data_IF_278508578610
#
_entry.id   IF_278508578610
#
_cell.length_a   1.000
_cell.length_b   1.000
_cell.length_c   1.000
_cell.angle_alpha   90.00
_cell.angle_beta   90.00
_cell.angle_gamma   90.00
#
_symmetry.space_group_name_H-M   'P 1'
#
loop_
_entity.id
_entity.type
_entity.pdbx_description
1 polymer ?
#
# COMPACT_ATOMS: atom_id res chain seq x y z
N UNK A 1 -5.22 17.09 -23.64
CA UNK A 1 -4.95 16.35 -22.66
C UNK A 1 -4.98 15.39 -21.86
N UNK A 2 -4.18 14.32 -21.48
CA UNK A 2 -4.45 12.91 -20.43
C UNK A 2 -3.92 13.54 -19.61
N UNK A 3 -4.42 12.42 -18.42
CA UNK A 3 -3.51 12.17 -17.00
C UNK A 3 -3.19 10.19 -17.57
N UNK A 4 -1.69 10.25 -17.99
CA UNK A 4 -1.31 8.98 -18.31
C UNK A 4 -0.98 8.42 -17.28
N UNK A 5 -1.38 7.13 -17.41
CA UNK A 5 -0.93 6.13 -16.39
C UNK A 5 0.20 4.84 -16.98
N UNK A 6 1.26 4.54 -15.88
CA UNK A 6 2.40 3.70 -16.46
C UNK A 6 1.86 2.23 -16.35
N UNK A 7 1.46 1.51 -17.66
CA UNK A 7 1.04 0.03 -17.30
C UNK A 7 1.95 -0.81 -16.56
N UNK A 8 3.29 -0.64 -15.51
CA UNK A 8 4.19 -1.45 -15.28
C UNK A 8 3.79 -1.17 -13.58
N UNK A 9 3.88 0.09 -13.20
CA UNK A 9 3.71 0.88 -11.67
C UNK A 9 2.35 1.06 -11.40
N UNK A 10 1.29 1.37 -12.53
CA UNK A 10 -0.13 1.63 -12.07
C UNK A 10 -0.19 3.03 -11.52
N UNK A 11 1.12 3.83 -11.66
CA UNK A 11 0.67 5.32 -11.21
C UNK A 11 0.37 6.08 -12.17
N UNK A 12 -0.41 7.05 -12.09
CA UNK A 12 -0.70 8.12 -12.82
C UNK A 12 -0.05 9.31 -12.73
N UNK A 13 0.06 10.12 -13.90
CA UNK A 13 0.85 11.25 -13.90
C UNK A 13 0.13 12.55 -14.21
N UNK A 14 0.31 13.80 -14.23
CA UNK A 14 -0.23 15.01 -14.22
C UNK A 14 -0.71 15.02 -15.94
N UNK A 15 -1.53 15.88 -15.87
CA UNK A 15 -2.46 16.06 -17.33
C UNK A 15 -1.07 16.53 -18.20
N UNK A 16 -1.18 15.96 -19.73
CA UNK A 16 -0.13 16.20 -20.38
C UNK A 16 -0.48 15.98 -22.09
N UNK A 17 -0.35 16.75 -22.16
CA UNK A 17 -0.03 16.73 -24.21
C UNK A 17 0.19 15.40 -24.89
N UNK A 18 1.45 15.09 -24.52
CA UNK A 18 2.68 14.28 -25.02
C UNK A 18 2.69 12.82 -24.04
N UNK A 19 2.50 11.66 -24.16
CA UNK A 19 2.68 10.78 -23.50
C UNK A 19 4.30 11.05 -22.79
N UNK A 20 4.14 11.17 -21.09
CA UNK A 20 5.64 11.04 -20.27
C UNK A 20 7.18 9.70 -21.15
N UNK A 21 7.77 11.10 -21.07
CA UNK A 21 9.05 10.40 -21.59
C UNK A 21 9.63 9.04 -20.89
N UNK A 22 9.08 8.93 -19.58
CA UNK A 22 9.66 8.19 -18.26
C UNK A 22 8.61 8.49 -17.47
N UNK A 23 8.50 6.97 -16.72
CA UNK A 23 8.28 6.63 -15.31
C UNK A 23 8.98 6.70 -14.02
N UNK A 24 8.78 7.81 -14.06
CA UNK A 24 9.90 7.96 -12.37
C UNK A 24 10.14 6.84 -11.42
N UNK A 25 9.23 6.05 -10.99
CA UNK A 25 8.57 5.29 -10.41
C UNK A 25 8.81 3.87 -10.60
N UNK A 26 9.43 3.55 -12.14
CA UNK A 26 10.10 2.29 -13.10
C UNK A 26 10.90 2.26 -13.13
N UNK A 27 12.14 3.96 -12.91
CA UNK A 27 13.47 4.12 -13.43
C UNK A 27 13.58 4.14 -12.19
N UNK A 28 13.31 3.55 -10.89
CA UNK A 28 13.91 3.97 -9.63
C UNK A 28 14.37 2.82 -8.99
N UNK A 29 15.62 2.38 -8.60
CA UNK A 29 15.99 0.83 -7.86
C UNK A 29 15.12 0.30 -7.25
N UNK A 30 14.46 0.22 -7.01
CA UNK A 30 13.52 0.05 -5.93
C UNK A 30 12.27 -1.14 -6.71
N UNK A 31 12.11 -0.68 -8.02
CA UNK A 31 11.05 -0.51 -8.83
C UNK A 31 11.94 -1.16 -10.67
N UNK A 32 11.58 -1.36 -11.68
CA UNK A 32 12.49 -2.10 -12.70
C UNK A 32 11.21 -1.79 -13.82
N UNK A 33 12.08 -1.25 -14.80
CA UNK A 33 11.96 -1.32 -16.32
C UNK A 33 11.46 -2.20 -16.87
N UNK A 34 10.13 -2.28 -17.45
CA UNK A 34 9.39 -3.52 -18.49
C UNK A 34 10.66 -3.93 -19.17
N UNK A 35 11.17 -5.35 -19.74
CA UNK A 35 11.68 -5.49 -20.85
C UNK A 35 11.45 -5.19 -21.83
N UNK A 36 10.17 -4.72 -22.03
CA UNK A 36 9.66 -4.06 -23.41
C UNK A 36 9.47 -3.03 -23.56
N UNK A 37 10.24 -2.00 -22.55
CA UNK A 37 10.34 -1.17 -22.33
C UNK A 37 8.90 -0.40 -21.80
N UNK A 38 8.93 1.62 -21.42
CA UNK A 38 7.98 1.52 -20.61
C UNK A 38 6.69 1.88 -21.73
N UNK A 39 5.61 1.63 -21.16
CA UNK A 39 4.15 1.89 -21.53
C UNK A 39 3.25 2.32 -21.01
N UNK A 40 2.12 3.04 -21.47
CA UNK A 40 1.23 4.13 -21.37
C UNK A 40 -0.38 3.98 -21.50
N UNK A 41 -1.05 3.80 -20.53
CA UNK A 41 -2.34 3.94 -20.45
C UNK A 41 -3.01 4.94 -20.31
N UNK A 42 -4.60 4.95 -20.41
CA UNK A 42 -5.64 6.09 -19.15
C UNK A 42 -6.75 5.73 -18.90
N UNK A 43 -7.06 6.19 -17.61
CA UNK A 43 -8.45 5.32 -16.73
C UNK A 43 -9.43 5.13 -17.99
N UNK A 44 -9.58 5.94 -19.22
CA UNK A 44 -10.67 5.88 -19.78
C UNK A 44 -10.80 4.84 -21.15
N UNK A 45 -9.16 4.87 -21.45
CA UNK A 45 -9.05 3.92 -22.35
C UNK A 45 -9.08 2.47 -21.51
N UNK A 46 -8.80 2.08 -20.19
CA UNK A 46 -9.29 0.95 -19.24
C UNK A 46 -10.61 0.55 -19.12
N UNK A 47 -11.46 1.57 -19.12
CA UNK A 47 -13.09 1.73 -18.87
C UNK A 47 -13.50 1.54 -20.26
N UNK A 48 -13.46 1.90 -21.82
CA UNK A 48 -13.75 1.48 -22.89
C UNK A 48 -13.42 0.24 -23.19
N UNK A 49 -11.95 -0.23 -22.42
CA UNK A 49 -11.89 -1.59 -23.10
C UNK A 49 -12.47 -2.56 -22.34
N UNK A 50 -13.85 -2.39 -21.31
CA UNK A 50 -14.44 -3.66 -21.00
C UNK A 50 -14.09 -4.79 -20.26
N UNK A 51 -12.59 -4.41 -20.20
CA UNK A 51 -11.88 -5.68 -19.66
C UNK A 51 -11.52 -6.13 -18.39
N UNK A 52 -11.45 -4.79 -17.71
CA UNK A 52 -11.32 -4.45 -15.80
C UNK A 52 -12.61 -4.46 -15.44
N UNK A 53 -12.53 -4.97 -13.94
CA UNK A 53 -13.79 -4.94 -13.02
C UNK A 53 -12.76 -5.26 -11.85
N UNK A 54 -12.73 -4.37 -10.77
CA UNK A 54 -12.39 -4.88 -9.47
C UNK A 54 -13.77 -5.54 -8.83
N UNK A 55 -13.20 -6.10 -7.78
CA UNK A 55 -13.34 -6.95 -7.30
C UNK A 55 -13.57 -7.12 -5.84
N UNK A 56 -14.47 -6.53 -4.94
CA UNK A 56 -14.61 -6.21 -4.01
C UNK A 56 -14.81 -7.38 -2.43
N UNK A 57 -13.78 -7.81 -1.73
CA UNK A 57 -14.44 -8.38 -0.97
C UNK A 57 -14.18 -8.71 0.51
N UNK A 58 -15.49 -9.13 1.20
CA UNK A 58 -15.29 -9.01 3.16
C UNK A 58 -14.23 -10.02 3.59
N UNK A 59 -13.11 -9.28 3.97
CA UNK A 59 -11.81 -10.05 4.48
C UNK A 59 -12.39 -10.34 6.16
N UNK A 60 -12.94 -9.20 6.66
CA UNK A 60 -12.98 -9.43 8.42
C UNK A 60 -14.62 -8.64 8.66
N UNK A 61 -14.77 -8.91 9.37
CA UNK A 61 -15.70 -7.65 9.98
C UNK A 61 -15.27 -6.33 9.80
N UNK A 62 -16.00 -5.86 8.94
CA UNK A 62 -15.21 -4.48 8.99
C UNK A 62 -14.03 -4.38 8.18
N UNK A 63 -13.22 -4.88 7.29
CA UNK A 63 -12.40 -4.77 6.37
C UNK A 63 -12.64 -5.85 5.08
N UNK A 64 -12.85 -4.99 4.07
CA UNK A 64 -13.10 -5.36 2.54
C UNK A 64 -11.88 -5.25 1.50
N UNK A 65 -11.38 -5.87 0.94
CA UNK A 65 -10.24 -6.23 -0.03
C UNK A 65 -10.89 -5.76 -1.51
N UNK A 66 -10.10 -4.80 -2.07
CA UNK A 66 -10.52 -4.14 -3.21
C UNK A 66 -8.95 -5.02 -4.42
N UNK A 67 -9.46 -5.33 -5.45
CA UNK A 67 -8.43 -5.87 -6.68
C UNK A 67 -8.76 -5.50 -8.19
N UNK A 68 -8.23 -5.45 -8.82
CA UNK A 68 -8.32 -5.27 -10.35
C UNK A 68 -8.42 -6.49 -10.75
N UNK A 69 -9.57 -7.19 -11.82
CA UNK A 69 -9.56 -8.23 -12.59
C UNK A 69 -9.66 -7.88 -14.09
N UNK A 70 -8.98 -8.47 -14.81
CA UNK A 70 -7.37 -9.06 -14.68
C UNK A 70 -6.41 -7.99 -13.98
N UNK A 71 -5.41 -8.98 -13.67
CA UNK A 71 -4.45 -8.17 -13.04
C UNK A 71 -3.85 -6.89 -13.70
N UNK A 72 -4.01 -6.15 -13.35
CA UNK A 72 -3.22 -4.74 -13.79
C UNK A 72 -1.62 -4.11 -12.63
N UNK A 73 -1.06 -4.28 -13.61
CA UNK A 73 0.72 -3.33 -13.24
C UNK A 73 0.91 -4.62 -12.02
N UNK A 74 0.96 -3.84 -11.17
CA UNK A 74 1.32 -4.52 -9.95
C UNK A 74 0.56 -5.76 -9.33
N UNK A 75 -0.26 -5.63 -9.63
CA UNK A 75 -1.54 -6.62 -9.16
C UNK A 75 -1.63 -6.59 -7.23
N UNK A 76 -1.84 -5.07 -6.76
CA UNK A 76 -1.86 -4.44 -5.41
C UNK A 76 -3.18 -5.04 -5.16
N UNK A 77 -3.16 -5.12 -3.65
CA UNK A 77 -4.72 -5.09 -3.37
C UNK A 77 -4.82 -3.69 -2.46
N UNK A 78 -6.05 -3.43 -2.40
CA UNK A 78 -5.68 -1.95 -1.55
C UNK A 78 -7.09 -2.95 -0.58
N UNK A 79 -7.14 -2.04 0.59
CA UNK A 79 -8.14 -2.14 1.76
C UNK A 79 -8.67 -1.10 2.25
N UNK A 80 -10.30 -1.60 2.37
CA UNK A 80 -11.38 -0.27 3.00
C UNK A 80 -11.74 -0.98 4.51
N UNK A 81 -11.27 0.13 5.29
CA UNK A 81 -11.79 -0.37 6.83
C UNK A 81 -12.86 0.63 7.21
N UNK A 82 -13.83 0.05 7.25
CA UNK A 82 -14.68 0.50 8.09
C UNK A 82 -14.86 0.50 9.64
N UNK A 83 -14.90 1.70 10.66
CA UNK A 83 -14.67 2.50 11.37
C UNK A 83 -15.93 2.85 11.88
N UNK A 84 -16.37 3.35 13.21
CA UNK A 84 -17.39 3.52 13.73
C UNK A 84 -18.06 4.81 13.17
N UNK A 85 -17.45 5.92 12.61
CA UNK A 85 -17.75 6.38 11.31
C UNK A 85 -16.65 7.11 10.22
N UNK A 86 -15.18 6.81 10.08
CA UNK A 86 -14.16 6.77 9.50
C UNK A 86 -14.08 5.97 8.89
N UNK A 87 -14.46 5.60 7.50
CA UNK A 87 -14.09 4.54 6.30
C UNK A 87 -12.66 4.89 5.73
N UNK A 88 -10.96 4.18 6.10
CA UNK A 88 -10.12 4.25 5.27
C UNK A 88 -9.78 3.70 3.95
N UNK A 89 -9.47 4.23 3.21
CA UNK A 89 -9.27 3.17 2.30
C UNK A 89 -7.12 3.08 2.38
N UNK A 90 -6.81 2.32 2.68
CA UNK A 90 -5.19 2.10 2.81
C UNK A 90 -4.96 1.39 1.65
N UNK A 91 -4.06 1.88 1.07
CA UNK A 91 -3.42 2.40 -0.32
C UNK A 91 -4.33 2.74 -1.50
N UNK A 92 -4.12 2.07 -2.86
CA UNK A 92 -5.09 2.23 -4.06
C UNK A 92 -5.23 1.50 -4.81
N UNK A 93 -6.40 1.45 -6.12
CA UNK A 93 -6.10 0.67 -7.21
C UNK A 93 -5.93 1.20 -8.23
N UNK A 94 -5.37 0.81 -9.90
CA UNK A 94 -5.64 2.20 -10.74
C UNK A 94 -7.04 2.40 -10.96
N UNK A 95 -7.54 1.09 -11.43
CA UNK A 95 -8.89 0.90 -12.06
C UNK A 95 -9.51 1.55 -11.23
N UNK A 96 -10.49 2.17 -11.52
CA UNK A 96 -12.06 2.93 -10.83
C UNK A 96 -13.20 2.97 -11.81
N UNK A 97 -14.19 2.55 -11.90
CA UNK A 97 -15.55 2.39 -12.90
C UNK A 97 -16.12 2.88 -11.55
N UNK A 98 -17.86 3.12 -12.45
CA UNK A 98 -19.17 3.38 -11.75
C UNK A 98 -19.91 2.34 -11.00
N UNK A 99 -19.39 1.09 -11.38
CA UNK A 99 -19.66 0.15 -10.48
C UNK A 99 -19.06 -0.02 -9.06
N UNK A 100 -17.84 0.07 -9.32
CA UNK A 100 -16.79 -0.10 -7.76
C UNK A 100 -17.92 1.49 -6.70
N UNK A 101 -17.87 2.35 -8.07
CA UNK A 101 -17.99 4.01 -7.00
C UNK A 101 -19.42 3.68 -6.27
N UNK A 102 -20.27 2.80 -6.92
CA UNK A 102 -21.38 2.31 -6.33
C UNK A 102 -21.30 1.72 -4.99
N UNK A 103 -20.40 0.44 -5.40
CA UNK A 103 -20.30 -0.68 -4.13
C UNK A 103 -19.50 -0.16 -2.99
N UNK A 104 -18.56 0.82 -3.42
CA UNK A 104 -18.24 1.65 -2.09
C UNK A 104 -19.26 2.87 -1.37
N UNK A 105 -20.20 3.30 -2.20
CA UNK A 105 -20.98 3.93 -1.17
C UNK A 105 -21.77 3.38 -0.47
N UNK A 106 -22.38 1.81 -1.11
CA UNK A 106 -23.30 0.72 -0.16
C UNK A 106 -22.31 0.22 1.24
N UNK A 107 -21.16 0.07 1.02
CA UNK A 107 -19.87 0.01 1.90
C UNK A 107 -20.09 1.43 3.00
N UNK A 108 -20.90 2.64 2.93
CA UNK A 108 -20.69 3.51 3.53
C UNK A 108 -19.26 4.72 2.98
N UNK A 109 -19.01 4.59 1.73
CA UNK A 109 -18.28 5.29 1.82
C UNK A 109 -16.70 5.51 2.03
N UNK A 110 -15.96 6.20 1.76
CA UNK A 110 -14.72 6.58 2.54
C UNK A 110 -14.66 7.86 2.47
N UNK A 111 -13.60 8.18 3.80
CA UNK A 111 -13.02 9.68 4.31
C UNK A 111 -12.00 9.81 4.30
N UNK A 112 -10.92 8.57 3.87
CA UNK A 112 -9.88 9.39 3.85
C UNK A 112 -9.19 7.82 3.03
N UNK A 113 -7.88 8.57 1.88
CA UNK A 113 -6.98 7.70 1.45
C UNK A 113 -5.61 8.03 2.52
N UNK A 114 -5.01 6.59 2.37
CA UNK A 114 -3.83 6.55 3.35
C UNK A 114 -2.69 5.71 2.56
N UNK A 115 -1.38 5.86 1.95
CA UNK A 115 -1.28 5.03 1.35
C UNK A 115 0.65 4.51 2.42
N UNK A 116 0.87 3.70 1.66
CA UNK A 116 1.56 3.23 2.41
C UNK A 116 3.33 3.21 2.31
N UNK A 117 3.80 3.14 0.32
CA UNK A 117 4.58 4.38 -0.14
C UNK A 117 3.94 4.26 -1.83
N UNK A 118 5.04 4.85 -1.98
CA UNK A 118 4.75 5.44 -3.35
C UNK A 118 4.53 4.26 -4.75
N UNK A 119 4.76 2.96 -4.50
CA UNK A 119 4.11 2.37 -5.54
C UNK A 119 2.75 1.96 -5.88
N UNK A 120 1.97 2.15 -4.66
CA UNK A 120 0.42 2.25 -4.75
C UNK A 120 -0.25 3.59 -4.23
N UNK A 121 0.21 4.46 -5.14
CA UNK A 121 0.09 6.10 -5.49
C UNK A 121 -1.36 5.49 -6.12
N UNK A 122 -1.01 4.83 -7.51
CA UNK A 122 -1.86 3.96 -8.62
C UNK A 122 -2.83 5.48 -8.89
N UNK A 123 -4.37 5.42 -9.31
CA UNK A 123 -5.09 6.72 -9.32
C UNK A 123 -5.62 7.29 -8.32
N UNK A 124 -4.54 7.80 -6.90
CA UNK A 124 -5.34 8.36 -5.91
C UNK A 124 -6.21 9.74 -5.87
N UNK A 125 -5.63 10.42 -6.79
CA UNK A 125 -6.29 11.73 -7.24
C UNK A 125 -7.91 11.07 -7.90
N UNK A 126 -7.97 10.49 -8.78
CA UNK A 126 -9.18 10.04 -9.42
C UNK A 126 -10.20 9.57 -8.42
N UNK A 127 -10.07 8.86 -7.18
CA UNK A 127 -10.29 8.49 -6.36
C UNK A 127 -10.58 9.55 -5.42
N UNK A 128 -9.82 10.35 -4.69
CA UNK A 128 -10.18 11.73 -4.24
C UNK A 128 -10.88 12.19 -4.00
N UNK A 129 -10.63 13.02 -6.17
CA UNK A 129 -11.96 13.90 -6.44
C UNK A 129 -13.24 12.96 -6.52
N UNK A 130 -13.37 11.79 -7.15
CA UNK A 130 -14.38 11.36 -6.97
C UNK A 130 -15.59 11.39 -5.96
N UNK A 131 -14.70 10.84 -4.71
CA UNK A 131 -15.40 10.46 -3.67
C UNK A 131 -15.30 12.09 -2.03
N UNK A 132 -14.31 12.82 -2.85
CA UNK A 132 -14.01 14.20 -2.43
C UNK A 132 -13.96 14.16 -1.10
N UNK A 133 -12.12 13.40 -1.25
CA UNK A 133 -11.64 13.19 0.51
C UNK A 133 -10.31 13.86 0.52
N UNK A 134 -9.66 13.98 1.57
CA UNK A 134 -7.83 13.81 1.34
C UNK A 134 -7.34 12.71 1.07
N UNK A 135 -5.97 12.94 1.10
CA UNK A 135 -5.46 11.92 1.01
C UNK A 135 -3.90 11.82 1.78
N UNK A 136 -3.43 10.87 1.95
CA UNK A 136 -2.08 11.17 2.88
C UNK A 136 -1.10 10.67 2.81
N UNK A 137 -0.47 11.47 2.69
CA UNK A 137 0.98 10.96 2.20
C UNK A 137 2.09 11.73 3.17
N UNK A 138 3.26 10.48 3.52
CA UNK A 138 4.33 11.29 4.54
C UNK A 138 4.78 12.06 3.55
N UNK A 139 5.76 13.12 4.26
CA UNK A 139 6.10 13.96 3.75
C UNK A 139 7.65 13.83 2.89
N UNK A 140 8.73 12.59 3.50
CA UNK A 140 9.66 11.96 3.17
C UNK A 140 9.73 11.54 1.48
N UNK A 141 8.62 11.19 0.92
CA UNK A 141 7.62 10.50 -0.46
C UNK A 141 7.32 11.60 -1.02
N UNK A 142 6.96 13.05 -0.81
CA UNK A 142 6.55 14.18 -1.68
C UNK A 142 7.31 14.42 -2.59
N UNK A 143 8.40 13.71 -2.99
CA UNK A 143 8.79 13.95 -4.34
C UNK A 143 8.38 12.89 -5.29
N UNK A 144 7.84 12.15 -4.93
CA UNK A 144 7.39 10.63 -5.85
C UNK A 144 5.85 10.96 -6.23
N UNK A 145 5.03 12.47 -6.15
CA UNK A 145 3.86 12.78 -6.22
C UNK A 145 4.02 12.96 -7.84
N UNK A 146 3.10 11.91 -8.57
CA UNK A 146 3.17 12.16 -9.95
C UNK A 146 2.26 13.15 -10.89
N UNK A 147 1.13 12.98 -9.94
CA UNK A 147 0.09 13.77 -10.41
C UNK A 147 -0.52 14.80 -9.23
N UNK A 148 -0.48 16.57 -9.24
CA UNK A 148 -0.35 17.22 -7.91
C UNK A 148 -2.31 17.18 -7.91
N UNK A 149 -2.82 17.46 -6.54
CA UNK A 149 -3.95 17.77 -6.27
C UNK A 149 -4.13 18.81 -4.71
N UNK A 150 -4.91 19.51 -5.03
CA UNK A 150 -5.42 20.34 -3.33
C UNK A 150 -6.22 18.79 -2.12
N UNK A 151 -6.24 17.85 -2.73
CA UNK A 151 -6.77 16.73 -1.61
C UNK A 151 -5.20 16.18 -0.67
N UNK A 152 -4.47 16.51 -1.49
CA UNK A 152 -2.95 15.64 -1.07
C UNK A 152 -3.18 16.71 0.57
N UNK A 153 -2.46 15.69 1.62
CA UNK A 153 -2.32 16.52 2.57
C UNK A 153 -0.85 15.71 2.97
N UNK A 154 0.13 16.48 2.93
CA UNK A 154 1.50 15.70 3.60
C UNK A 154 1.62 15.83 5.04
N UNK A 155 2.26 14.57 5.88
CA UNK A 155 1.73 14.21 7.28
C UNK A 155 3.31 14.03 7.57
N UNK A 156 4.04 14.52 8.73
CA UNK A 156 5.31 14.67 9.01
C UNK A 156 4.87 14.04 10.79
N UNK A 157 6.14 13.39 10.95
CA UNK A 157 6.63 12.93 12.22
C UNK A 157 6.43 11.46 11.91
N UNK A 158 6.99 10.42 13.16
CA UNK A 158 6.54 9.04 12.95
C UNK A 158 5.20 8.33 13.19
N UNK A 159 4.63 9.10 13.49
CA UNK A 159 3.41 9.03 13.68
C UNK A 159 1.75 9.54 13.70
N UNK A 160 0.47 9.16 12.42
CA UNK A 160 -0.17 9.57 12.50
C UNK A 160 -1.48 9.50 13.21
N UNK A 161 -2.18 9.83 14.25
CA UNK A 161 -3.27 8.89 14.39
C UNK A 161 -4.72 9.70 13.74
N UNK A 162 -5.03 8.73 13.00
CA UNK A 162 -6.75 9.52 11.85
C UNK A 162 -7.64 9.79 12.65
N UNK A 163 -7.96 8.24 13.62
CA UNK A 163 -9.05 8.43 14.68
C UNK A 163 -8.43 7.95 15.90
N UNK A 164 -9.58 7.94 17.08
CA UNK A 164 -9.44 6.67 18.14
C UNK A 164 -8.64 5.01 18.18
N UNK A 165 -9.71 4.98 16.87
CA UNK A 165 -9.32 3.31 16.42
C UNK A 165 -7.63 3.21 15.32
N UNK A 166 -7.57 4.05 14.61
CA UNK A 166 -6.78 3.69 13.26
C UNK A 166 -5.28 5.06 13.57
N UNK A 167 -4.44 4.22 13.60
CA UNK A 167 -3.12 4.84 13.84
C UNK A 167 -2.02 4.73 12.64
N UNK A 168 -1.20 5.67 11.88
CA UNK A 168 -0.78 5.57 10.71
C UNK A 168 1.11 5.38 11.56
N UNK A 169 1.83 4.81 11.07
CA UNK A 169 3.66 4.30 12.09
C UNK A 169 4.83 4.54 10.12
N UNK A 170 5.22 5.75 10.49
CA UNK A 170 6.19 5.58 9.48
C UNK A 170 7.44 4.64 10.08
N UNK A 171 7.27 3.75 9.58
CA UNK A 171 8.95 2.87 9.61
C UNK A 171 10.27 3.02 8.53
N UNK A 172 9.91 3.41 7.36
CA UNK A 172 10.57 4.03 6.39
C UNK A 172 11.01 2.51 5.82
N UNK A 173 12.27 2.28 5.79
CA UNK A 173 12.91 1.31 4.58
C UNK A 173 12.71 1.23 3.10
N UNK A 174 11.69 0.12 2.56
CA UNK A 174 11.15 0.22 1.13
C UNK A 174 11.40 1.71 1.03
N UNK A 175 10.33 2.72 1.52
CA UNK A 175 10.43 4.42 1.24
C UNK A 175 10.82 4.62 2.29
N UNK A 176 11.38 5.97 2.18
CA UNK A 176 11.98 6.93 3.32
C UNK A 176 10.43 7.42 4.20
N UNK A 177 9.33 7.50 3.79
CA UNK A 177 8.31 7.72 3.96
C UNK A 177 7.12 6.56 4.39
N UNK A 178 7.52 5.19 3.91
CA UNK A 178 7.12 3.92 4.08
C UNK A 178 6.63 3.98 5.56
N UNK A 179 5.39 3.47 5.11
CA UNK A 179 4.34 3.47 6.55
C UNK A 179 3.46 2.44 6.56
N UNK A 180 2.99 1.89 7.71
CA UNK A 180 2.16 1.02 8.07
C UNK A 180 0.61 1.80 8.86
N UNK A 181 -0.76 0.97 8.44
CA UNK A 181 -1.64 1.27 9.48
C UNK A 181 -1.71 0.31 10.40
N UNK A 182 -1.78 0.68 12.03
CA UNK A 182 -2.34 -0.07 12.70
C UNK A 182 -4.14 0.30 13.11
N UNK A 183 -4.79 -0.87 12.84
CA UNK A 183 -6.03 -0.66 13.49
C UNK A 183 -6.68 -1.27 14.54
N UNK A 184 -6.80 -0.45 15.68
CA UNK A 184 -6.38 -1.31 17.02
C UNK A 184 -7.63 -1.99 16.87
N UNK A 185 -8.73 -1.78 16.70
CA UNK A 185 -10.52 -2.57 16.89
C UNK A 185 -10.25 -3.23 15.92
N UNK A 186 -9.72 -3.67 15.15
CA UNK A 186 -9.29 -4.62 13.53
C UNK A 186 -9.24 -6.47 14.92
N UNK A 187 -9.62 -7.23 13.80
CA UNK A 187 -9.64 -9.00 14.49
C UNK A 187 -10.02 -9.03 16.12
N UNK A 188 -11.27 -8.78 15.79
CA UNK A 188 -11.72 -8.96 16.86
C UNK A 188 -11.47 -8.05 18.26
N UNK A 189 -10.71 -6.46 18.28
CA UNK A 189 -10.48 -5.75 19.01
C UNK A 189 -9.12 -6.21 19.37
N UNK A 190 -8.39 -7.27 18.78
CA UNK A 190 -6.60 -7.73 19.30
C UNK A 190 -5.67 -6.76 18.15
N UNK A 191 -6.93 -5.68 17.25
CA UNK A 191 -5.48 -5.41 16.64
C UNK A 191 -5.13 -6.09 15.68
N UNK A 192 -4.77 -5.21 14.24
CA UNK A 192 -4.57 -5.51 13.11
C UNK A 192 -3.68 -4.82 12.28
N UNK A 193 -2.60 -5.19 11.66
CA UNK A 193 -1.92 -4.29 10.71
C UNK A 193 -1.76 -4.45 9.01
N UNK A 194 -2.30 -3.26 8.61
CA UNK A 194 -2.00 -3.33 7.11
C UNK A 194 -1.02 -2.87 6.91
N UNK A 195 0.52 -3.46 5.77
CA UNK A 195 1.64 -2.96 5.43
C UNK A 195 1.96 -2.90 4.62
N UNK A 196 1.03 -2.56 3.34
CA UNK A 196 1.70 -2.80 2.17
C UNK A 196 2.83 -3.85 1.81
N UNK A 197 3.57 -3.48 1.37
CA UNK A 197 4.99 -4.42 1.29
C UNK A 197 6.72 -3.94 2.61
N UNK A 198 6.10 -2.65 2.79
CA UNK A 198 6.82 -2.57 4.07
C UNK A 198 7.08 -3.47 5.31
N UNK A 199 6.23 -4.40 5.26
CA UNK A 199 6.71 -5.80 6.05
C UNK A 199 5.49 -6.62 5.47
N UNK A 200 6.28 -7.73 4.46
CA UNK A 200 5.87 -8.63 3.24
C UNK A 200 5.31 -10.15 4.19
N UNK A 201 4.46 -10.23 3.69
CA UNK A 201 4.12 -11.80 4.40
C UNK A 201 4.75 -12.86 3.53
N UNK A 202 5.61 -13.60 3.68
CA UNK A 202 5.92 -14.59 2.70
C UNK A 202 5.08 -15.73 2.57
N UNK A 203 5.41 -16.94 2.32
CA UNK A 203 4.68 -17.92 1.04
C UNK A 203 3.64 -18.79 2.34
N UNK A 204 4.53 -18.80 3.25
CA UNK A 204 3.93 -19.95 4.54
C UNK A 204 2.76 -18.92 5.60
N UNK A 205 2.79 -17.97 5.19
CA UNK A 205 2.07 -17.17 6.31
C UNK A 205 2.18 -17.36 7.72
N UNK A 206 3.28 -17.33 7.57
CA UNK A 206 3.84 -17.44 9.14
C UNK A 206 4.83 -17.06 9.32
N UNK A 207 5.35 -15.81 8.74
CA UNK A 207 6.21 -15.23 8.58
C UNK A 207 6.59 -14.03 7.38
N UNK A 208 7.60 -12.95 7.93
CA UNK A 208 7.72 -11.98 7.07
C UNK A 208 8.65 -11.86 6.67
N UNK A 209 9.05 -10.96 5.62
CA UNK A 209 10.73 -10.29 5.08
C UNK A 209 10.07 -8.93 4.93
N UNK A 210 11.41 -8.11 4.71
CA UNK A 210 12.02 -6.55 4.38
C UNK A 210 12.89 -6.51 3.98
N UNK A 211 12.60 -5.45 2.74
CA UNK A 211 13.30 -5.42 1.64
C UNK A 211 13.48 -4.09 0.86
N UNK A 212 14.79 -3.64 0.70
CA UNK A 212 15.02 -2.63 -0.05
C UNK A 212 13.71 -2.42 -1.47
N UNK A 213 14.22 -3.16 -2.17
CA UNK A 213 13.79 -3.50 -3.48
C UNK A 213 13.63 -5.14 -3.37
N UNK A 214 12.11 -5.36 -3.61
CA UNK A 214 11.24 -6.31 -3.75
C UNK A 214 11.99 -7.17 -5.62
N UNK A 215 11.66 -6.44 -6.14
CA UNK A 215 11.59 -7.01 -7.54
C UNK A 215 13.35 -7.28 -8.05
N UNK A 216 13.90 -6.48 -7.53
CA UNK A 216 14.95 -6.90 -7.64
C UNK A 216 16.14 -7.96 -6.39
N UNK A 217 15.17 -8.08 -5.58
CA UNK A 217 15.93 -9.22 -4.60
C UNK A 217 16.75 -8.53 -3.65
N UNK A 218 16.88 -6.98 -3.25
CA UNK A 218 17.82 -6.39 -2.29
C UNK A 218 17.63 -6.39 -1.02
N UNK A 219 17.93 -7.15 0.15
CA UNK A 219 17.27 -6.97 1.45
C UNK A 219 17.53 -5.28 1.89
N UNK A 220 16.93 -4.66 3.26
CA UNK A 220 17.16 -4.21 3.80
C UNK A 220 18.34 -4.26 4.79
N UNK A 221 19.17 -3.34 5.30
CA UNK A 221 20.32 -3.59 6.49
C UNK A 221 19.53 -3.52 7.42
N UNK A 222 20.34 -5.02 8.24
CA UNK A 222 19.93 -5.13 9.50
C UNK A 222 19.56 -3.83 10.40
N UNK A 223 20.22 -3.32 10.32
CA UNK A 223 19.95 -2.34 11.55
C UNK A 223 18.69 -1.38 11.79
N UNK A 224 18.17 -1.20 9.88
CA UNK A 224 16.84 -0.70 9.86
C UNK A 224 15.86 -1.66 9.75
N UNK A 225 16.67 -2.73 9.78
CA UNK A 225 14.94 -3.79 9.97
C UNK A 225 14.85 -4.17 11.61
N UNK A 226 15.89 -4.05 12.69
CA UNK A 226 15.38 -3.43 13.58
C UNK A 226 15.37 -2.97 14.47
N UNK A 227 15.41 -1.09 13.37
CA UNK A 227 14.77 0.09 14.00
C UNK A 227 12.93 -0.39 14.07
N UNK A 228 12.68 -0.74 12.50
CA UNK A 228 11.24 -0.74 12.05
C UNK A 228 10.48 -1.76 13.48
N UNK A 229 10.81 -2.73 13.47
CA UNK A 229 10.15 -4.20 14.21
C UNK A 229 10.68 -2.87 15.87
N UNK A 230 11.37 -2.51 16.08
CA UNK A 230 11.16 -2.17 17.82
C UNK A 230 10.95 -0.94 17.69
N UNK A 231 10.32 -0.39 16.55
CA UNK A 231 9.11 0.75 16.74
C UNK A 231 7.80 0.14 16.92
N UNK A 232 7.24 -1.13 16.69
CA UNK A 232 6.30 -1.37 16.67
C UNK A 232 5.97 -2.49 17.48
N UNK A 233 6.71 -3.37 17.92
CA UNK A 233 6.67 -4.72 18.86
C UNK A 233 5.63 -4.23 20.15
N UNK A 234 5.83 -3.19 20.58
CA UNK A 234 4.49 -2.96 21.62
C UNK A 234 2.85 -2.94 20.88
N UNK A 235 3.07 -2.52 20.32
CA UNK A 235 1.77 -2.60 19.46
C UNK A 235 0.55 -4.06 19.21
N UNK A 236 -0.32 -3.92 19.73
CA UNK A 236 -0.90 -5.17 20.16
C UNK A 236 -1.72 -5.48 18.55
N UNK A 237 -1.21 -6.13 17.77
CA UNK A 237 -1.95 -6.52 16.66
C UNK A 237 -1.94 -8.32 16.45
N UNK A 238 -2.74 -8.71 16.10
CA UNK A 238 -3.27 -9.95 16.51
C UNK A 238 -3.09 -10.90 14.36
N UNK A 239 -3.53 -9.81 13.74
CA UNK A 239 -3.30 -9.92 12.27
C UNK A 239 -2.57 -8.97 11.59
N UNK A 240 -2.13 -9.40 10.13
CA UNK A 240 -1.67 -9.10 9.47
C UNK A 240 -2.00 -8.91 8.07
N UNK A 241 -2.13 -7.84 7.31
CA UNK A 241 -2.10 -8.06 5.68
C UNK A 241 -1.32 -7.05 5.04
N UNK A 242 -0.90 -7.90 3.64
CA UNK A 242 -0.13 -7.41 2.73
C UNK A 242 -0.86 -6.88 1.54
N UNK A 243 -0.16 -6.18 0.71
CA UNK A 243 -0.30 -5.94 -0.41
C UNK A 243 -1.13 -6.51 -1.65
N UNK A 244 -0.47 -8.22 -1.06
CA UNK A 244 -0.74 -9.53 -2.32
C UNK A 244 -1.45 -10.69 -1.76
N UNK A 245 -2.46 -10.26 -0.60
CA UNK A 245 -3.63 -10.56 -0.03
C UNK A 245 -3.22 -12.11 0.93
N UNK A 246 -1.71 -11.82 1.13
CA UNK A 246 -1.00 -13.16 1.81
C UNK A 246 -1.25 -12.17 3.72
N UNK A 247 -1.85 -13.03 4.53
CA UNK A 247 -2.12 -12.71 5.95
C UNK A 247 -1.55 -13.56 6.84
N UNK A 248 -1.09 -13.30 7.78
CA UNK A 248 -1.15 -13.82 8.95
C UNK A 248 -2.17 -13.67 9.95
N UNK A 249 -2.57 -14.79 10.26
CA UNK A 249 -3.83 -14.83 10.82
C UNK A 249 -4.55 -14.42 12.24
N UNK A 250 -3.45 -15.18 13.02
CA UNK A 250 -3.03 -15.26 14.41
C UNK A 250 -1.27 -14.95 14.91
N UNK A 251 -1.16 -13.92 16.08
CA UNK A 251 0.14 -13.85 16.69
C UNK A 251 1.16 -13.65 15.50
N UNK A 252 0.27 -12.21 14.79
CA UNK A 252 1.29 -11.71 13.53
C UNK A 252 2.54 -10.84 13.92
N UNK A 253 2.47 -10.66 15.53
CA UNK A 253 3.25 -9.36 15.86
C UNK A 253 4.32 -10.56 16.20
N UNK A 254 4.38 -11.52 17.45
CA UNK A 254 5.49 -12.62 17.37
C UNK A 254 6.21 -13.19 16.02
N UNK A 255 5.08 -13.09 14.95
CA UNK A 255 5.67 -13.36 14.16
C UNK A 255 6.54 -12.71 12.99
N UNK A 256 6.52 -10.90 13.21
CA UNK A 256 7.09 -9.99 12.35
C UNK A 256 8.49 -10.39 13.41
N UNK A 257 8.62 -10.27 15.00
CA UNK A 257 9.71 -10.55 16.02
C UNK A 257 10.30 -11.75 15.39
N UNK A 258 10.01 -12.67 15.24
CA UNK A 258 11.02 -13.72 15.14
C UNK A 258 11.54 -13.47 13.76
N UNK A 259 10.88 -13.13 12.37
CA UNK A 259 11.28 -12.74 11.52
C UNK A 259 12.42 -12.08 11.14
N UNK A 260 12.35 -10.95 11.89
CA UNK A 260 13.32 -9.72 11.87
C UNK A 260 14.42 -10.24 12.50
N UNK A 261 14.27 -11.55 13.90
CA UNK A 261 15.68 -11.78 14.30
C UNK A 261 16.32 -13.02 13.23
N UNK A 262 15.59 -13.63 12.74
CA UNK A 262 16.48 -14.64 11.60
C UNK A 262 17.13 -14.01 10.69
N UNK A 263 16.39 -13.12 10.35
CA UNK A 263 16.61 -11.89 8.89
C UNK A 263 17.88 -11.43 9.10
N UNK A 264 18.15 -10.31 10.71
CA UNK A 264 19.11 -10.03 10.98
C UNK A 264 20.31 -10.91 11.05
N UNK A 265 19.98 -11.99 11.47
CA UNK A 265 21.07 -13.35 11.91
C UNK A 265 21.70 -13.51 10.39
N UNK A 266 21.02 -13.71 9.62
CA UNK A 266 21.28 -14.18 7.65
C UNK A 266 22.61 -12.67 7.46
N UNK A 267 21.81 -11.66 7.53
CA UNK A 267 22.72 -10.43 7.10
C UNK A 267 23.69 -10.01 7.84
N UNK A 268 24.13 -10.60 9.06
CA UNK A 268 25.23 -10.93 9.66
C UNK A 268 26.23 -11.83 9.37
N UNK A 269 25.68 -13.02 8.57
CA UNK A 269 26.38 -14.26 8.29
C UNK A 269 26.13 -14.99 9.33
N UNK A 270 24.98 -14.97 9.72
CA UNK A 270 24.66 -16.48 10.82
C UNK A 270 23.39 -16.82 10.10
N UNK A 271 23.68 -18.36 9.64
CA UNK A 271 22.24 -19.44 9.36
C UNK A 271 21.38 -19.37 10.90
N UNK A 272 20.14 -19.64 10.85
CA UNK A 272 19.66 -19.97 12.24
C UNK A 272 18.35 -21.32 11.65
N UNK A 273 17.79 -21.97 12.78
CA UNK A 273 17.35 -23.08 12.69
C UNK A 273 15.73 -22.10 13.19
N UNK A 274 14.59 -22.71 12.44
CA UNK A 274 13.08 -22.18 13.39
C UNK A 274 12.47 -23.28 13.59
#
# INVERSE_FOLDING_TARGET
MLNYICTTCGVQYSKSQEVPSDCIICNEERQYINPSGQSWTTLEKMQKSKLYKNEILKEETGLYSITTKPEFAIGQTAYLIQSQNFNVLWDCITYLDENTIQEIHKLGGIQAIVHSHPHYYSTQVEWAETFNIPIYIHEDDKEWVNRSSKQIIFWSGESLVLTDGITIYRLGGHFKGGAILHWKDGSDKKGLLLTGDIIQVVADRQWVSFMYSYPNLIPLPANKVKEMVDKIKDLPFNRLYNAFHRVIVEDANKSVQKSADRYIKALQGKLFHT
#
